data_IF_765125686935
#
_entry.id   IF_765125686935
#
_cell.length_a   1.000
_cell.length_b   1.000
_cell.length_c   1.000
_cell.angle_alpha   90.00
_cell.angle_beta   90.00
_cell.angle_gamma   90.00
#
_symmetry.space_group_name_H-M   'P 1'
#
loop_
_entity.id
_entity.type
_entity.pdbx_description
1 polymer ?
#
# COMPACT_ATOMS: atom_id res chain seq x y z
N UNK A 1 6.14 22.81 3.88
CA UNK A 1 7.06 22.78 5.31
C UNK A 1 6.20 22.29 6.52
N UNK A 2 6.36 20.43 6.89
CA UNK A 2 6.20 19.66 7.63
C UNK A 2 7.22 19.95 8.86
N UNK A 3 6.78 20.16 10.43
CA UNK A 3 7.92 20.37 11.27
C UNK A 3 9.07 19.14 10.98
N UNK A 4 10.12 18.59 11.33
CA UNK A 4 10.58 17.72 11.76
C UNK A 4 10.16 16.55 12.77
N UNK A 5 11.31 15.28 13.13
CA UNK A 5 11.45 15.10 14.76
C UNK A 5 9.69 15.32 15.44
N UNK A 6 8.78 15.19 14.80
CA UNK A 6 7.45 15.29 15.39
C UNK A 6 6.84 14.31 15.41
N UNK A 7 7.31 12.89 15.02
CA UNK A 7 7.02 11.27 14.50
C UNK A 7 6.45 10.87 15.82
N UNK A 8 5.42 10.57 15.86
CA UNK A 8 4.71 9.20 16.76
C UNK A 8 5.48 7.95 17.07
N UNK A 9 4.82 7.13 17.61
CA UNK A 9 4.61 5.65 17.31
C UNK A 9 4.01 4.93 16.59
N UNK A 10 2.57 5.95 16.14
CA UNK A 10 1.87 5.48 15.44
C UNK A 10 1.70 6.13 14.01
N UNK A 11 3.20 6.61 13.76
CA UNK A 11 3.35 7.27 12.26
C UNK A 11 4.44 6.48 11.56
N UNK A 12 3.93 6.20 10.92
CA UNK A 12 5.19 5.44 9.55
C UNK A 12 5.33 6.09 8.76
N UNK A 13 6.54 6.32 8.12
CA UNK A 13 7.10 6.92 7.20
C UNK A 13 6.53 6.16 5.58
N UNK A 14 6.12 6.73 4.74
CA UNK A 14 5.54 6.07 3.30
C UNK A 14 6.67 5.07 2.46
N UNK A 15 6.76 3.68 2.23
CA UNK A 15 7.74 3.37 1.66
C UNK A 15 7.64 3.18 0.20
N UNK A 16 8.71 3.60 -0.54
CA UNK A 16 8.42 3.34 -2.01
C UNK A 16 8.10 2.15 -2.44
N UNK A 17 7.03 2.49 -3.60
CA UNK A 17 6.58 1.22 -4.30
C UNK A 17 7.17 0.78 -5.56
N UNK A 18 8.52 1.14 -5.58
CA UNK A 18 9.47 0.66 -6.53
C UNK A 18 9.65 -0.62 -6.25
N UNK A 19 10.12 -1.89 -7.04
CA UNK A 19 10.26 -3.74 -6.90
C UNK A 19 8.68 -4.01 -5.82
N UNK A 20 7.91 -2.84 -5.33
CA UNK A 20 6.91 -3.80 -4.63
C UNK A 20 6.14 -4.91 -5.72
N UNK A 21 6.03 -4.87 -6.95
CA UNK A 21 5.77 -6.58 -7.75
C UNK A 21 6.70 -7.68 -7.11
N UNK A 22 8.20 -7.40 -7.17
CA UNK A 22 9.07 -8.26 -6.73
C UNK A 22 9.16 -8.75 -5.58
N UNK A 23 8.04 -8.98 -4.07
CA UNK A 23 8.38 -8.97 -3.13
C UNK A 23 7.84 -10.43 -2.83
N UNK A 24 7.02 -11.52 -3.28
CA UNK A 24 7.22 -12.53 -4.04
C UNK A 24 8.38 -12.97 -4.06
N UNK A 25 9.20 -12.54 -4.94
CA UNK A 25 10.31 -13.44 -5.64
C UNK A 25 11.24 -13.30 -4.84
N UNK A 26 11.43 -11.91 -4.35
CA UNK A 26 12.90 -11.47 -3.12
C UNK A 26 12.82 -12.00 -1.77
N UNK A 27 11.68 -12.29 -1.12
CA UNK A 27 11.41 -12.62 0.19
C UNK A 27 10.55 -13.95 0.08
N UNK A 28 10.22 -14.27 -0.71
CA UNK A 28 9.24 -15.70 -0.98
C UNK A 28 8.03 -15.64 0.00
N UNK A 29 7.51 -14.72 0.18
CA UNK A 29 5.87 -14.26 1.08
C UNK A 29 5.69 -13.06 0.05
N UNK A 30 3.94 -12.83 0.39
CA UNK A 30 3.47 -11.54 0.25
C UNK A 30 2.87 -11.00 1.68
N UNK A 31 3.61 -10.17 2.04
CA UNK A 31 3.14 -9.54 3.57
C UNK A 31 3.37 -8.21 3.56
N UNK A 32 2.40 -7.23 3.27
CA UNK A 32 2.37 -5.78 3.39
C UNK A 32 1.91 -5.04 4.62
N UNK A 33 1.70 -4.07 4.65
CA UNK A 33 2.09 -3.07 5.74
C UNK A 33 2.91 -3.36 6.54
N UNK A 34 2.85 -2.32 7.57
CA UNK A 34 4.04 -2.27 8.60
C UNK A 34 4.04 -3.75 9.82
N UNK A 35 2.70 -4.12 9.98
CA UNK A 35 2.63 -5.21 10.83
C UNK A 35 2.57 -6.59 10.19
N UNK A 36 2.93 -6.56 8.99
CA UNK A 36 2.79 -7.70 7.84
C UNK A 36 1.32 -8.36 7.69
N UNK A 37 0.48 -7.97 7.99
CA UNK A 37 -1.30 -7.92 7.64
C UNK A 37 -1.94 -8.62 6.26
N UNK A 38 -1.63 -7.19 5.58
CA UNK A 38 -2.21 -7.88 4.53
C UNK A 38 -1.31 -8.67 3.88
N UNK A 39 -2.04 -9.67 3.05
CA UNK A 39 -1.54 -10.75 2.31
C UNK A 39 -1.12 -10.33 0.43
N UNK A 40 -2.09 -9.81 0.06
CA UNK A 40 -1.97 -8.74 -1.05
C UNK A 40 -2.43 -7.39 -1.00
N UNK A 41 -1.39 -6.53 -2.19
CA UNK A 41 -2.08 -5.35 -2.56
C UNK A 41 -3.13 -4.56 -2.49
N UNK A 42 -4.35 -5.37 -2.70
CA UNK A 42 -5.44 -5.01 -2.66
C UNK A 42 -6.07 -4.97 -1.21
N UNK A 43 -5.47 -5.74 -0.50
CA UNK A 43 -5.99 -5.97 1.25
C UNK A 43 -4.71 -5.00 1.55
N UNK A 44 -3.93 -4.54 0.62
CA UNK A 44 -3.14 -3.02 1.82
C UNK A 44 -3.37 -1.66 1.23
N UNK A 45 -4.31 -2.07 -0.42
CA UNK A 45 -4.63 -0.46 -0.04
C UNK A 45 -5.79 -0.57 0.72
N UNK A 46 -6.96 -1.79 0.28
CA UNK A 46 -8.32 -1.29 1.62
C UNK A 46 -7.98 -1.47 3.21
N UNK A 47 -6.80 -2.32 3.95
CA UNK A 47 -6.58 -2.24 5.01
C UNK A 47 -5.69 -0.41 5.28
N UNK A 48 -5.48 0.61 4.42
CA UNK A 48 -4.73 1.65 4.84
C UNK A 48 -5.33 2.52 5.69
N UNK A 49 -5.28 3.19 6.57
CA UNK A 49 -5.68 4.27 6.81
C UNK A 49 -5.00 6.01 6.63
N UNK A 50 -5.32 6.84 7.96
CA UNK A 50 -4.88 7.94 8.47
C UNK A 50 -4.65 8.94 6.88
N UNK A 51 -3.38 9.08 6.67
CA UNK A 51 -3.14 9.82 5.30
C UNK A 51 -3.73 9.13 3.76
N UNK A 52 -3.96 7.75 3.74
CA UNK A 52 -3.94 7.34 2.61
C UNK A 52 -5.65 7.38 2.84
N UNK A 53 -6.20 7.60 3.84
CA UNK A 53 -7.87 6.99 4.06
C UNK A 53 -8.56 7.61 2.26
N UNK A 54 -8.30 8.93 2.14
CA UNK A 54 -9.01 9.40 0.62
C UNK A 54 -8.61 8.63 -0.36
N UNK A 55 -7.28 7.88 -0.66
CA UNK A 55 -6.97 7.19 -1.69
C UNK A 55 -7.75 5.51 -1.84
N UNK A 56 -7.83 5.08 -0.15
CA UNK A 56 -8.66 3.79 -0.10
C UNK A 56 -9.90 3.92 -0.65
N UNK A 57 -10.34 4.94 0.00
CA UNK A 57 -12.04 5.07 -0.71
C UNK A 57 -12.20 5.48 -2.21
N UNK A 58 -11.48 6.24 -2.92
CA UNK A 58 -10.77 6.72 -4.18
C UNK A 58 -11.31 5.01 -5.14
N UNK A 59 -10.25 4.09 -4.42
CA UNK A 59 -9.86 2.85 -5.17
C UNK A 59 -11.10 1.64 -4.92
N UNK A 60 -11.77 1.83 -3.62
CA UNK A 60 -12.79 0.97 -3.70
C UNK A 60 -14.30 1.50 -4.39
N UNK A 61 -14.37 2.83 -4.60
CA UNK A 61 -15.62 3.43 -5.22
C UNK A 61 -15.42 2.87 -7.01
N UNK A 62 -13.98 2.51 -7.38
CA UNK A 62 -13.59 2.08 -8.57
C UNK A 62 -14.37 0.99 -9.21
N UNK A 63 -14.45 0.78 -10.59
CA UNK A 63 -15.11 -0.38 -11.28
C UNK A 63 -14.00 -1.07 -10.46
N UNK A 64 -14.33 -2.74 -11.25
CA UNK A 64 -13.43 -3.62 -10.76
C UNK A 64 -12.61 -3.97 -12.09
N UNK A 65 -12.53 -2.78 -13.66
CA UNK A 65 -11.78 -3.10 -14.44
C UNK A 65 -10.63 -1.95 -13.72
N UNK A 66 -11.18 -0.76 -13.31
CA UNK A 66 -9.69 0.22 -13.16
C UNK A 66 -9.56 -0.35 -11.70
N UNK A 67 -9.77 -0.98 -10.71
CA UNK A 67 -9.37 -1.52 -9.63
C UNK A 67 -8.26 -3.05 -10.48
N UNK A 68 -8.60 -3.96 -11.02
CA UNK A 68 -7.93 -4.73 -11.65
C UNK A 68 -6.21 -3.39 -12.18
N UNK A 69 -6.65 -2.83 -13.14
CA UNK A 69 -5.82 -1.91 -13.88
C UNK A 69 -4.56 -1.36 -12.80
N UNK A 70 -5.11 -1.13 -11.28
CA UNK A 70 -4.27 -0.44 -10.64
C UNK A 70 -3.45 -1.53 -10.11
N UNK A 71 -4.07 -2.40 -9.76
CA UNK A 71 -2.76 -3.88 -9.12
C UNK A 71 -2.14 -4.25 -9.95
N UNK A 72 -2.91 -4.74 -11.52
CA UNK A 72 -1.69 -4.88 -12.75
C UNK A 72 -0.12 -4.03 -12.27
N UNK A 73 -0.95 -3.18 -12.36
CA UNK A 73 0.30 -1.87 -12.86
C UNK A 73 1.18 -1.76 -11.44
N UNK A 74 0.88 -1.78 -10.21
CA UNK A 74 1.73 -2.10 -8.71
C UNK A 74 2.58 -3.44 -9.01
N UNK A 75 1.78 -4.65 -9.72
CA UNK A 75 2.37 -5.52 -9.75
C UNK A 75 3.91 -6.00 -10.48
N UNK A 76 3.74 -4.80 -11.71
CA UNK A 76 4.62 -4.78 -12.80
C UNK A 76 6.22 -3.63 -12.18
N UNK A 77 6.19 -3.34 -11.14
CA UNK A 77 7.13 -2.42 -10.03
C UNK A 77 8.23 -2.80 -9.82
#
# INVERSE_FOLDING_TARGET
NRADFLASGHEWRTPPLWGIGLIKTVNGHTLFLHDGRARNLQEAILWHGGEAEKSKETFRQLRKADRDAIIAFLESL
#
